data_IF_445556417131
#
_entry.id   IF_445556417131
#
_cell.length_a   1.000
_cell.length_b   1.000
_cell.length_c   1.000
_cell.angle_alpha   90.00
_cell.angle_beta   90.00
_cell.angle_gamma   90.00
#
_symmetry.space_group_name_H-M   'P 1'
#
loop_
_entity.id
_entity.type
_entity.pdbx_description
1 polymer ?
#
# COMPACT_ATOMS: atom_id res chain seq x y z
N UNK A 1 -33.85 -1.70 -29.06
CA UNK A 1 -32.87 -1.95 -28.18
C UNK A 1 -33.08 -3.32 -26.71
N UNK A 2 -33.84 -2.81 -25.98
CA UNK A 2 -33.95 -4.12 -24.82
C UNK A 2 -34.32 -5.35 -24.77
N UNK A 3 -35.27 -5.59 -26.19
CA UNK A 3 -35.42 -6.54 -26.43
C UNK A 3 -34.00 -7.47 -27.21
N UNK A 4 -33.31 -6.76 -27.27
CA UNK A 4 -32.32 -7.01 -28.61
C UNK A 4 -30.94 -7.38 -27.85
N UNK A 5 -30.40 -6.62 -26.45
CA UNK A 5 -29.55 -6.34 -25.56
C UNK A 5 -29.94 -6.84 -24.71
N UNK A 6 -31.08 -7.32 -23.87
CA UNK A 6 -31.32 -7.09 -22.85
C UNK A 6 -31.03 -6.40 -21.60
N UNK A 7 -30.33 -4.95 -21.72
CA UNK A 7 -30.27 -3.72 -21.06
C UNK A 7 -30.78 -2.36 -21.49
N UNK A 8 -30.61 -2.03 -20.72
CA UNK A 8 -30.86 -0.18 -21.39
C UNK A 8 -29.82 0.66 -20.90
N UNK A 9 -28.54 -0.50 -21.27
CA UNK A 9 -27.00 0.54 -21.38
C UNK A 9 -26.52 1.21 -22.38
N UNK A 10 -28.31 2.25 -23.26
CA UNK A 10 -27.12 2.08 -24.64
C UNK A 10 -26.54 2.88 -24.52
N UNK A 11 -25.40 2.60 -25.08
CA UNK A 11 -24.01 3.69 -26.11
C UNK A 11 -24.58 4.81 -26.32
N UNK A 12 -23.37 5.73 -25.83
CA UNK A 12 -23.91 7.23 -26.82
C UNK A 12 -23.84 7.28 -28.62
N UNK A 13 -22.60 6.57 -28.54
CA UNK A 13 -22.56 5.89 -30.47
C UNK A 13 -23.76 5.11 -31.50
N UNK A 14 -24.31 4.47 -30.04
CA UNK A 14 -25.51 3.73 -30.85
C UNK A 14 -26.82 4.69 -31.70
N UNK A 15 -27.40 4.02 -32.67
CA UNK A 15 -27.59 4.63 -33.47
C UNK A 15 -28.57 3.35 -34.19
N UNK A 16 -29.99 3.87 -34.11
CA UNK A 16 -31.21 2.65 -34.37
C UNK A 16 -31.53 2.51 -36.24
N UNK A 17 -31.61 1.08 -36.43
CA UNK A 17 -31.87 0.80 -37.74
C UNK A 17 -32.73 2.27 -38.61
N UNK A 18 -33.89 2.92 -38.13
CA UNK A 18 -34.05 3.96 -38.45
C UNK A 18 -33.43 5.17 -38.66
N UNK A 19 -31.68 5.27 -38.27
CA UNK A 19 -31.73 6.22 -38.35
C UNK A 19 -31.30 6.84 -36.48
N UNK A 20 -32.11 6.69 -35.57
CA UNK A 20 -32.50 7.62 -34.54
C UNK A 20 -31.33 7.78 -33.52
N UNK A 21 -30.16 8.37 -33.11
CA UNK A 21 -29.43 7.96 -31.85
C UNK A 21 -29.96 8.05 -30.73
N UNK A 22 -30.65 7.28 -30.65
CA UNK A 22 -31.09 6.67 -29.01
C UNK A 22 -30.42 6.97 -27.68
N UNK A 23 -28.66 6.74 -28.17
CA UNK A 23 -27.80 7.13 -26.84
C UNK A 23 -27.68 8.40 -26.27
N UNK A 24 -27.54 9.32 -27.46
CA UNK A 24 -27.70 10.60 -27.18
C UNK A 24 -28.89 11.19 -26.91
N UNK A 25 -29.66 10.29 -27.15
CA UNK A 25 -31.20 11.06 -27.28
C UNK A 25 -31.70 10.44 -25.32
N UNK A 26 -31.46 9.41 -24.99
CA UNK A 26 -31.23 8.91 -23.44
C UNK A 26 -30.28 9.60 -22.36
N UNK A 27 -29.19 10.13 -22.91
CA UNK A 27 -28.17 10.88 -21.79
C UNK A 27 -28.93 12.18 -21.85
N UNK A 28 -29.37 12.82 -22.84
CA UNK A 28 -30.04 14.24 -22.90
C UNK A 28 -31.57 13.68 -22.06
N UNK A 29 -32.34 12.90 -21.70
CA UNK A 29 -32.96 12.87 -20.92
C UNK A 29 -32.83 12.48 -19.74
N UNK A 30 -31.67 11.34 -19.27
CA UNK A 30 -31.12 11.80 -17.86
C UNK A 30 -30.59 12.92 -17.13
N UNK A 31 -29.96 13.98 -18.46
CA UNK A 31 -29.92 15.22 -18.15
C UNK A 31 -30.74 16.38 -17.79
N UNK A 32 -31.55 16.13 -18.27
CA UNK A 32 -33.11 16.70 -18.40
C UNK A 32 -33.48 16.44 -17.14
N UNK A 33 -33.66 15.00 -16.40
CA UNK A 33 -33.93 14.98 -15.32
C UNK A 33 -33.72 15.35 -14.10
N UNK A 34 -32.26 14.91 -14.18
CA UNK A 34 -31.16 15.96 -13.05
C UNK A 34 -31.32 17.16 -12.82
N UNK A 35 -31.09 17.95 -14.19
CA UNK A 35 -31.72 19.78 -13.84
C UNK A 35 -32.85 19.72 -13.60
N UNK A 36 -33.85 18.76 -13.07
CA UNK A 36 -35.27 18.77 -13.12
C UNK A 36 -36.24 20.22 -14.23
N UNK A 37 -35.32 20.10 -15.12
CA UNK A 37 -36.14 20.80 -16.18
C UNK A 37 -36.51 20.00 -18.05
N UNK A 38 -37.56 20.01 -17.77
CA UNK A 38 -38.27 19.73 -19.43
C UNK A 38 -38.67 18.16 -19.46
N UNK A 39 -38.64 17.51 -18.64
CA UNK A 39 -39.86 15.93 -18.06
C UNK A 39 -40.44 16.37 -17.95
N UNK A 40 -41.97 16.13 -18.44
CA UNK A 40 -43.11 15.92 -17.36
C UNK A 40 -43.25 14.61 -16.55
N UNK A 41 -44.17 14.62 -15.77
CA UNK A 41 -44.19 13.36 -14.57
C UNK A 41 -44.85 12.09 -15.54
N UNK A 42 -45.73 11.97 -16.75
CA UNK A 42 -45.84 11.26 -17.76
C UNK A 42 -45.13 10.63 -18.21
N UNK A 43 -43.46 11.55 -18.87
CA UNK A 43 -42.64 11.17 -19.11
C UNK A 43 -41.89 10.11 -18.64
N UNK A 44 -41.64 10.75 -17.13
CA UNK A 44 -40.83 9.94 -16.42
C UNK A 44 -41.44 8.45 -15.99
N UNK A 45 -42.21 8.47 -15.57
CA UNK A 45 -43.28 7.13 -15.54
C UNK A 45 -43.03 6.33 -16.56
N UNK A 46 -43.03 6.54 -17.69
CA UNK A 46 -43.39 6.20 -19.08
C UNK A 46 -41.69 5.61 -19.07
N UNK A 47 -40.78 5.97 -18.76
CA UNK A 47 -39.12 5.58 -19.08
C UNK A 47 -39.26 4.83 -17.48
N UNK A 48 -39.41 4.94 -16.49
CA UNK A 48 -39.65 3.87 -15.33
C UNK A 48 -40.00 2.57 -15.81
N UNK A 49 -41.04 2.66 -16.19
CA UNK A 49 -41.95 1.70 -16.68
C UNK A 49 -40.93 0.66 -17.59
N UNK A 50 -39.92 1.47 -18.66
CA UNK A 50 -38.87 0.28 -19.50
C UNK A 50 -37.80 0.21 -18.40
N UNK A 51 -38.03 0.57 -17.44
CA UNK A 51 -36.60 0.54 -16.60
C UNK A 51 -35.19 1.34 -16.78
N UNK A 52 -35.57 2.50 -17.13
CA UNK A 52 -34.52 3.15 -17.19
C UNK A 52 -33.85 3.95 -15.72
N UNK A 53 -32.83 3.18 -15.09
CA UNK A 53 -32.32 4.26 -13.61
C UNK A 53 -31.76 5.42 -14.20
N UNK A 54 -32.10 6.34 -13.63
CA UNK A 54 -31.80 8.14 -13.75
C UNK A 54 -30.53 7.92 -13.08
N UNK A 55 -30.26 7.25 -12.49
CA UNK A 55 -28.77 7.82 -11.74
C UNK A 55 -27.67 7.43 -12.49
N UNK A 56 -26.70 8.11 -12.13
CA UNK A 56 -25.48 8.09 -13.38
C UNK A 56 -24.48 6.60 -13.66
N UNK A 57 -23.41 6.74 -14.28
CA UNK A 57 -22.59 5.79 -14.95
C UNK A 57 -21.62 5.53 -13.92
N UNK A 58 -21.78 6.41 -13.10
CA UNK A 58 -20.79 6.02 -11.51
C UNK A 58 -21.88 5.14 -10.83
N UNK A 59 -23.10 5.42 -10.47
CA UNK A 59 -23.69 4.37 -9.69
C UNK A 59 -24.25 2.99 -10.19
N UNK A 60 -24.21 3.08 -12.12
CA UNK A 60 -24.34 1.86 -12.47
C UNK A 60 -22.57 0.84 -12.14
N UNK A 61 -21.64 1.59 -12.22
CA UNK A 61 -20.85 1.04 -11.68
C UNK A 61 -20.78 0.70 -10.22
N UNK A 62 -20.91 0.96 -9.41
CA UNK A 62 -20.95 0.45 -8.00
C UNK A 62 -21.81 -0.39 -7.90
N UNK A 63 -23.61 -0.59 -8.33
CA UNK A 63 -24.13 -1.38 -8.85
C UNK A 63 -23.86 -2.78 -9.47
N UNK A 64 -22.99 -2.83 -10.35
CA UNK A 64 -22.02 -3.69 -11.19
C UNK A 64 -21.32 -4.34 -9.95
N UNK A 65 -20.44 -3.57 -9.46
CA UNK A 65 -19.77 -3.93 -8.53
C UNK A 65 -20.19 -4.68 -7.29
N UNK A 66 -21.30 -4.25 -7.04
CA UNK A 66 -21.92 -4.91 -5.56
C UNK A 66 -22.51 -6.18 -5.73
N UNK A 67 -23.25 -5.80 -6.85
CA UNK A 67 -23.75 -7.58 -7.29
C UNK A 67 -22.95 -8.93 -7.67
N UNK A 68 -21.39 -8.00 -8.26
CA UNK A 68 -20.65 -9.15 -8.03
C UNK A 68 -19.93 -9.31 -6.94
N UNK A 69 -19.77 -8.64 -5.98
CA UNK A 69 -19.17 -8.68 -4.81
C UNK A 69 -20.13 -9.34 -3.47
N UNK A 70 -21.46 -9.28 -3.71
CA UNK A 70 -22.51 -10.20 -3.60
C UNK A 70 -22.78 -11.32 -3.82
N UNK A 71 -22.49 -11.69 -5.14
CA UNK A 71 -22.60 -12.92 -5.61
C UNK A 71 -21.39 -13.97 -4.92
N UNK A 72 -19.93 -13.45 -5.12
CA UNK A 72 -18.40 -13.67 -4.43
C UNK A 72 -19.00 -14.65 -3.18
N UNK A 73 -19.70 -13.26 -2.23
CA UNK A 73 -19.47 -14.12 -1.02
C UNK A 73 -20.77 -15.04 -0.49
N UNK A 74 -21.92 -15.44 -1.57
CA UNK A 74 -22.23 -16.50 -1.64
C UNK A 74 -21.91 -17.52 -2.03
N UNK A 75 -21.16 -17.71 -2.87
CA UNK A 75 -20.02 -18.95 -3.28
C UNK A 75 -18.79 -18.86 -2.42
N UNK A 76 -18.12 -18.09 -1.62
CA UNK A 76 -16.98 -18.36 -0.89
C UNK A 76 -17.51 -17.78 0.52
N UNK A 77 -18.29 -17.09 0.81
CA UNK A 77 -18.28 -16.99 2.26
C UNK A 77 -17.70 -15.67 2.73
N UNK A 78 -16.77 -15.09 2.36
CA UNK A 78 -15.90 -13.95 2.33
C UNK A 78 -15.41 -12.94 1.36
N UNK A 79 -15.61 -11.70 1.95
CA UNK A 79 -14.65 -10.74 1.18
C UNK A 79 -13.18 -10.15 1.68
N UNK A 80 -12.84 -10.85 2.17
CA UNK A 80 -11.17 -10.55 2.52
C UNK A 80 -10.44 -11.28 1.50
N UNK A 81 -10.47 -10.57 -0.03
CA UNK A 81 -9.96 -11.02 -1.24
C UNK A 81 -8.62 -10.30 -1.49
N UNK A 82 -7.40 -11.03 -2.24
CA UNK A 82 -6.47 -10.13 -2.77
C UNK A 82 -6.83 -8.74 -4.05
N UNK A 83 -6.03 -8.26 -3.44
CA UNK A 83 -6.61 -6.54 -4.28
C UNK A 83 -6.29 -6.48 -5.67
N UNK A 84 -5.68 -7.39 -6.07
CA UNK A 84 -5.78 -8.11 -7.84
C UNK A 84 -6.62 -9.07 -8.16
N UNK A 85 -7.97 -9.10 -6.92
CA UNK A 85 -8.73 -10.62 -7.72
C UNK A 85 -9.47 -9.57 -8.89
N UNK A 86 -10.01 -10.23 -9.54
CA UNK A 86 -10.81 -10.33 -10.75
C UNK A 86 -11.88 -11.21 -10.87
N UNK A 87 -13.18 -10.84 -10.20
CA UNK A 87 -14.76 -11.40 -10.75
C UNK A 87 -16.06 -11.11 -11.07
N UNK A 88 -15.73 -12.42 -12.74
CA UNK A 88 -16.71 -11.52 -13.25
C UNK A 88 -16.61 -10.47 -14.38
N UNK A 89 -15.07 -10.08 -14.61
CA UNK A 89 -14.50 -9.22 -15.37
C UNK A 89 -14.87 -7.65 -14.63
N UNK A 90 -15.18 -7.80 -13.15
CA UNK A 90 -15.13 -6.95 -12.35
C UNK A 90 -13.81 -7.26 -10.98
N UNK A 91 -12.89 -5.52 -10.95
CA UNK A 91 -11.46 -5.84 -10.26
C UNK A 91 -12.01 -5.80 -8.73
N UNK A 92 -12.95 -6.59 -8.45
CA UNK A 92 -13.35 -6.59 -6.75
C UNK A 92 -12.19 -6.42 -5.61
N UNK A 93 -11.11 -7.03 -6.03
CA UNK A 93 -9.87 -6.88 -4.89
C UNK A 93 -9.53 -5.29 -5.14
N UNK A 94 -9.41 -4.83 -6.18
CA UNK A 94 -9.20 -3.18 -5.64
C UNK A 94 -10.48 -2.61 -5.65
N UNK A 95 -11.91 -2.59 -6.23
CA UNK A 95 -12.73 -2.02 -5.26
C UNK A 95 -13.00 -2.04 -4.15
N UNK A 96 -12.65 -2.98 -3.65
CA UNK A 96 -13.26 -3.07 -1.85
C UNK A 96 -12.06 -2.34 -0.95
N UNK A 97 -10.67 -2.47 -1.98
CA UNK A 97 -9.71 -1.07 -1.19
C UNK A 97 -9.95 -0.22 -1.45
N UNK A 98 -10.39 0.45 -2.39
CA UNK A 98 -10.73 1.90 -2.50
C UNK A 98 -12.05 2.10 -1.87
N UNK A 99 -12.77 1.01 -1.32
CA UNK A 99 -14.09 1.63 -0.48
C UNK A 99 -13.35 1.38 0.66
N UNK A 100 -12.73 0.68 1.24
CA UNK A 100 -11.87 0.97 2.46
C UNK A 100 -10.89 2.15 2.55
N UNK A 101 -10.09 2.84 1.72
CA UNK A 101 -9.43 4.13 1.97
C UNK A 101 -10.10 5.25 1.71
N UNK A 102 -11.81 5.03 1.08
CA UNK A 102 -12.81 6.03 0.94
C UNK A 102 -13.11 6.57 2.39
N UNK A 103 -13.35 5.20 3.44
CA UNK A 103 -13.37 5.22 4.91
C UNK A 103 -13.02 6.09 6.02
N UNK A 104 -11.55 5.24 5.49
CA UNK A 104 -10.61 5.74 6.47
C UNK A 104 -10.52 7.38 6.53
N UNK A 105 -10.20 7.62 5.35
CA UNK A 105 -9.67 8.87 4.40
C UNK A 105 -10.79 9.78 3.88
N UNK A 106 -11.82 10.18 5.25
CA UNK A 106 -13.23 10.86 5.31
C UNK A 106 -12.48 12.39 5.62
N UNK A 107 -11.65 13.28 4.66
CA UNK A 107 -11.10 14.45 5.11
C UNK A 107 -12.25 14.97 4.59
N UNK A 108 -12.44 16.55 4.23
CA UNK A 108 -13.07 17.66 3.54
C UNK A 108 -13.55 17.51 1.94
N UNK A 109 -12.67 16.88 1.04
CA UNK A 109 -12.68 16.59 -0.31
C UNK A 109 -12.93 15.61 -0.98
N UNK A 110 -12.68 14.50 -0.02
CA UNK A 110 -12.87 12.98 -0.24
C UNK A 110 -14.77 13.03 -0.80
N UNK A 111 -15.64 12.38 -1.34
CA UNK A 111 -16.41 12.02 -1.44
C UNK A 111 -17.21 11.08 -0.23
N UNK A 112 -16.85 11.40 0.81
CA UNK A 112 -17.54 10.39 1.92
C UNK A 112 -18.14 9.35 1.35
N UNK A 113 -18.36 7.94 1.65
CA UNK A 113 -19.27 6.99 1.55
C UNK A 113 -20.70 7.55 1.77
N UNK A 114 -21.85 7.65 1.34
CA UNK A 114 -23.00 7.27 2.20
C UNK A 114 -23.30 6.43 3.00
N UNK A 115 -24.11 6.55 4.05
CA UNK A 115 -24.14 5.61 4.95
C UNK A 115 -25.17 4.52 4.66
N UNK A 116 -26.12 5.00 3.23
CA UNK A 116 -27.01 3.78 2.89
C UNK A 116 -26.07 2.88 2.15
N UNK A 117 -24.87 3.30 1.60
CA UNK A 117 -23.60 2.66 0.94
C UNK A 117 -23.08 1.92 1.63
N UNK A 118 -22.19 2.21 3.11
CA UNK A 118 -21.51 1.31 4.09
C UNK A 118 -22.79 0.42 4.74
N UNK A 119 -24.08 0.72 4.95
CA UNK A 119 -25.25 -0.70 5.36
C UNK A 119 -25.36 -1.49 4.44
N UNK A 120 -25.49 -1.24 3.34
CA UNK A 120 -25.11 -1.89 1.88
C UNK A 120 -24.37 -3.32 1.79
N UNK A 121 -23.11 -2.54 1.83
CA UNK A 121 -21.60 -3.17 2.17
C UNK A 121 -22.10 -4.32 3.04
N UNK A 122 -22.10 -3.57 4.44
CA UNK A 122 -22.07 -4.59 5.71
C UNK A 122 -23.10 -5.85 5.39
N UNK A 123 -24.48 -5.40 4.91
CA UNK A 123 -25.00 -6.85 5.07
C UNK A 123 -24.62 -8.03 3.94
N UNK A 124 -23.49 -7.62 2.91
CA UNK A 124 -22.71 -8.81 2.08
C UNK A 124 -21.46 -9.06 2.27
N UNK A 125 -21.49 -8.57 4.22
CA UNK A 125 -19.82 -9.24 4.79
C UNK A 125 -18.84 -8.30 3.86
N UNK A 126 -18.86 -7.18 3.87
CA UNK A 126 -18.00 -6.49 3.74
C UNK A 126 -16.75 -6.29 5.07
N UNK A 127 -15.51 -6.36 5.29
CA UNK A 127 -14.89 -6.44 5.71
C UNK A 127 -14.22 -5.23 5.74
N UNK A 128 -14.27 -4.19 6.62
CA UNK A 128 -13.64 -2.87 6.57
C UNK A 128 -12.32 -3.07 7.34
N UNK A 129 -12.39 -3.38 8.19
CA UNK A 129 -10.60 -3.96 8.73
C UNK A 129 -10.11 -5.09 8.53
N UNK A 130 -9.22 -5.31 8.05
CA UNK A 130 -8.36 -6.60 7.36
C UNK A 130 -8.07 -7.24 9.18
N UNK A 131 -8.06 -8.38 9.16
CA UNK A 131 -7.38 -8.82 10.25
C UNK A 131 -5.93 -8.68 10.29
N UNK A 132 -5.43 -8.53 8.77
CA UNK A 132 -3.78 -8.64 8.51
C UNK A 132 -3.53 -6.90 8.21
N UNK A 133 -4.24 -6.17 8.82
CA UNK A 133 -4.48 -4.74 8.36
C UNK A 133 -2.33 -3.95 8.70
N UNK A 134 -2.22 -3.35 8.22
CA UNK A 134 -0.55 -2.58 8.20
C UNK A 134 -0.80 -2.00 9.65
N UNK A 135 -1.41 -1.80 10.33
CA UNK A 135 -1.17 -1.26 12.39
C UNK A 135 -1.09 -2.77 13.02
N UNK A 136 -2.25 -4.20 12.47
CA UNK A 136 -2.18 -5.20 12.79
C UNK A 136 -0.13 -5.48 12.83
N UNK A 137 0.28 -5.08 11.64
CA UNK A 137 1.92 -5.89 11.54
C UNK A 137 2.40 -4.70 12.33
N UNK A 138 2.12 -3.65 12.40
CA UNK A 138 2.97 -2.69 13.27
C UNK A 138 3.08 -3.19 14.81
N UNK A 139 1.98 -3.79 15.26
CA UNK A 139 1.67 -4.50 16.82
C UNK A 139 2.43 -5.73 16.86
N UNK A 140 2.44 -6.51 15.55
CA UNK A 140 3.19 -7.71 15.69
C UNK A 140 5.04 -7.15 15.94
N UNK A 141 5.26 -6.34 14.76
CA UNK A 141 6.79 -6.05 15.25
C UNK A 141 6.98 -5.29 16.64
N UNK A 142 6.17 -4.62 17.27
CA UNK A 142 6.38 -4.36 18.21
C UNK A 142 6.05 -5.33 19.51
N UNK A 143 6.13 -6.30 19.38
CA UNK A 143 5.96 -7.86 19.83
C UNK A 143 6.49 -8.73 19.87
N UNK A 144 7.53 -8.70 18.37
CA UNK A 144 8.65 -9.26 18.36
C UNK A 144 10.01 -7.98 18.54
N UNK A 145 9.66 -7.12 19.15
CA UNK A 145 10.89 -6.11 19.57
C UNK A 145 11.13 -6.48 21.04
N UNK A 146 10.07 -6.13 21.84
CA UNK A 146 9.85 -6.52 22.48
C UNK A 146 10.80 -7.76 23.40
N UNK A 147 10.29 -8.80 22.44
CA UNK A 147 10.85 -9.93 22.81
C UNK A 147 12.33 -10.24 22.89
N UNK A 148 12.44 -9.67 21.54
CA UNK A 148 14.13 -9.88 20.78
C UNK A 148 14.78 -8.82 21.13
N UNK A 149 14.75 -7.60 21.39
CA UNK A 149 15.22 -6.34 21.40
C UNK A 149 15.58 -6.12 20.34
N UNK A 150 15.62 -6.28 18.97
CA UNK A 150 15.17 -5.71 17.60
C UNK A 150 14.39 -6.03 16.45
N UNK A 151 14.73 -5.94 15.55
CA UNK A 151 13.61 -5.92 13.79
C UNK A 151 14.53 -6.45 13.51
N UNK A 152 15.72 -7.29 13.16
CA UNK A 152 16.21 -7.85 11.90
C UNK A 152 16.14 -9.49 11.99
N UNK A 153 14.89 -9.31 11.51
CA UNK A 153 13.93 -10.24 11.32
C UNK A 153 14.42 -10.71 9.46
N UNK A 154 14.62 -12.24 9.51
CA UNK A 154 14.86 -12.92 8.10
C UNK A 154 13.25 -12.68 7.75
N UNK A 155 13.86 -12.48 5.92
CA UNK A 155 12.58 -12.50 5.12
C UNK A 155 11.28 -13.83 5.00
N UNK A 156 12.04 -14.59 5.58
CA UNK A 156 11.42 -15.77 5.47
C UNK A 156 10.72 -16.38 6.75
N UNK A 157 10.65 -15.27 7.87
CA UNK A 157 9.98 -15.26 9.06
C UNK A 157 8.62 -15.37 8.87
N UNK A 158 7.86 -16.39 9.38
CA UNK A 158 6.52 -16.03 9.57
C UNK A 158 6.10 -16.39 10.93
N UNK A 159 5.23 -15.28 11.52
CA UNK A 159 4.47 -15.04 12.79
C UNK A 159 3.60 -16.29 13.63
N UNK A 160 3.28 -16.33 14.39
CA UNK A 160 2.52 -17.36 14.85
C UNK A 160 0.94 -17.62 14.33
N UNK A 161 0.78 -16.23 13.67
CA UNK A 161 -0.52 -15.81 12.96
C UNK A 161 -0.38 -16.11 11.66
N UNK A 162 0.54 -16.49 10.87
CA UNK A 162 0.93 -16.97 9.54
C UNK A 162 1.55 -16.01 8.83
N UNK A 163 1.34 -14.51 9.47
CA UNK A 163 2.07 -13.38 8.77
C UNK A 163 3.58 -13.51 8.56
N UNK A 164 3.80 -13.22 6.86
CA UNK A 164 5.47 -13.36 6.80
C UNK A 164 5.75 -11.95 7.21
N UNK A 165 6.10 -11.28 8.78
CA UNK A 165 6.29 -9.97 9.26
C UNK A 165 7.84 -9.91 8.77
N UNK A 166 8.98 -10.93 8.39
CA UNK A 166 10.14 -10.24 7.73
C UNK A 166 9.82 -10.08 6.47
N UNK A 167 9.12 -10.38 5.46
CA UNK A 167 9.13 -9.77 4.45
C UNK A 167 8.30 -8.82 4.03
N UNK A 168 7.48 -8.67 5.22
CA UNK A 168 6.81 -7.00 5.40
C UNK A 168 7.29 -5.79 5.47
N UNK A 169 8.71 -6.54 6.70
CA UNK A 169 9.18 -5.07 7.24
C UNK A 169 10.23 -4.99 5.97
N UNK A 170 10.82 -5.79 5.23
CA UNK A 170 11.47 -5.39 4.36
C UNK A 170 10.79 -4.66 2.98
N UNK A 171 9.81 -5.06 2.46
CA UNK A 171 9.04 -4.22 1.88
C UNK A 171 8.93 -2.63 2.74
N UNK A 172 8.89 -2.29 3.40
CA UNK A 172 8.77 -0.86 4.25
C UNK A 172 10.39 -0.60 4.11
N UNK A 173 11.18 -0.67 4.96
CA UNK A 173 12.60 -0.66 4.59
C UNK A 173 12.88 -0.17 3.02
N UNK A 174 12.43 -1.12 1.84
CA UNK A 174 12.19 -0.97 0.29
C UNK A 174 11.74 0.76 -0.02
N UNK A 175 10.56 0.55 0.56
CA UNK A 175 9.57 1.90 0.35
C UNK A 175 10.01 2.89 1.22
N UNK A 176 10.98 2.88 2.69
CA UNK A 176 11.69 4.23 2.86
C UNK A 176 13.12 4.54 2.06
N UNK A 177 13.73 3.59 1.60
CA UNK A 177 14.25 4.00 0.96
C UNK A 177 14.23 4.40 -0.46
N UNK A 178 13.50 4.64 -0.81
CA UNK A 178 12.66 5.20 -2.58
C UNK A 178 12.09 6.11 -2.18
N UNK A 179 11.90 6.72 -1.04
CA UNK A 179 11.28 7.81 -0.55
C UNK A 179 10.01 7.60 -0.72
N UNK A 180 9.34 6.63 -0.87
CA UNK A 180 7.77 6.42 -1.01
C UNK A 180 6.76 6.20 -0.12
N UNK A 181 7.52 5.92 1.05
CA UNK A 181 6.67 5.51 2.36
C UNK A 181 6.16 6.86 2.70
N UNK A 182 5.21 7.28 3.28
CA UNK A 182 4.26 7.94 3.77
C UNK A 182 4.81 8.03 4.98
N UNK A 183 4.75 9.50 5.66
CA UNK A 183 5.45 10.19 6.92
C UNK A 183 4.93 9.55 8.49
N UNK A 184 3.61 9.47 8.05
CA UNK A 184 2.73 8.76 9.22
C UNK A 184 3.07 7.44 9.70
N UNK A 185 3.24 6.42 8.23
CA UNK A 185 3.94 5.12 8.42
C UNK A 185 5.49 4.88 8.80
N UNK A 186 6.65 5.89 8.52
CA UNK A 186 7.19 5.96 9.31
C UNK A 186 7.62 6.01 10.49
N UNK A 187 6.89 7.10 10.72
CA UNK A 187 6.75 7.54 12.49
C UNK A 187 6.32 6.39 13.57
N UNK A 188 5.11 5.50 12.64
CA UNK A 188 4.56 4.68 13.60
C UNK A 188 5.39 3.37 13.33
N UNK A 189 6.38 3.63 12.28
CA UNK A 189 7.50 1.93 12.63
C UNK A 189 8.60 2.44 13.40
N UNK A 190 8.88 3.64 13.70
CA UNK A 190 9.82 4.10 14.64
C UNK A 190 9.55 3.78 15.91
N UNK A 191 8.23 4.15 15.98
CA UNK A 191 7.55 3.72 17.42
C UNK A 191 7.37 2.02 18.07
N UNK A 192 7.38 1.39 16.70
CA UNK A 192 6.92 0.19 17.05
C UNK A 192 8.38 -0.37 17.12
N UNK A 193 9.67 -0.08 16.78
CA UNK A 193 11.70 0.29 17.17
C UNK A 193 12.29 -0.22 15.53
N UNK A 194 11.54 -0.15 14.80
CA UNK A 194 11.92 -0.28 13.30
C UNK A 194 13.47 0.61 13.38
N UNK A 195 15.07 -0.03 13.13
CA UNK A 195 16.05 0.58 12.50
C UNK A 195 16.11 0.89 11.28
N UNK A 196 16.25 1.56 10.66
CA UNK A 196 16.03 2.18 9.45
C UNK A 196 17.56 1.68 9.09
N UNK A 197 18.45 2.24 9.98
CA UNK A 197 20.03 1.60 8.81
C UNK A 197 20.17 0.16 8.81
N UNK A 198 20.74 0.16 7.75
CA UNK A 198 21.12 -1.24 7.51
C UNK A 198 22.12 -2.21 8.32
N UNK A 199 22.01 -3.18 8.10
CA UNK A 199 23.09 -4.03 9.13
C UNK A 199 24.70 -3.43 8.62
N UNK A 200 24.95 -3.05 7.33
CA UNK A 200 25.88 -3.08 7.11
C UNK A 200 26.53 -1.00 7.56
N UNK A 201 25.57 -0.64 7.44
CA UNK A 201 25.53 0.95 8.29
C UNK A 201 25.42 0.86 10.13
N UNK A 202 25.23 -0.31 10.56
CA UNK A 202 25.31 -0.45 11.27
C UNK A 202 26.85 -1.27 12.13
N UNK A 203 27.46 -1.81 11.10
CA UNK A 203 28.39 -2.33 11.06
C UNK A 203 29.69 -1.41 10.81
N UNK A 204 29.07 -0.32 9.54
CA UNK A 204 30.02 0.19 9.50
C UNK A 204 30.29 1.32 10.96
N UNK A 205 29.27 1.55 11.50
CA UNK A 205 29.28 2.63 12.84
C UNK A 205 29.71 1.94 14.14
N UNK A 206 29.72 0.68 14.33
CA UNK A 206 30.66 -0.04 15.48
C UNK A 206 32.06 -0.12 14.56
N UNK A 207 32.53 -0.14 13.96
CA UNK A 207 33.90 -0.19 13.43
C UNK A 207 34.36 1.02 13.13
N UNK A 208 33.91 2.28 13.36
CA UNK A 208 33.85 3.58 13.60
C UNK A 208 34.42 3.78 14.94
N UNK A 209 33.65 3.32 15.74
CA UNK A 209 33.62 3.63 17.09
C UNK A 209 34.72 2.84 17.45
N UNK A 210 34.90 1.51 17.19
CA UNK A 210 36.18 0.54 17.68
C UNK A 210 37.37 1.75 17.14
N UNK A 211 37.41 2.01 16.11
CA UNK A 211 38.62 2.88 15.27
C UNK A 211 38.95 4.33 16.12
N UNK A 212 38.02 4.71 16.73
CA UNK A 212 37.74 6.02 17.72
C UNK A 212 38.43 5.49 19.06
N UNK A 213 38.24 4.45 19.51
CA UNK A 213 38.61 4.37 20.58
C UNK A 213 40.33 3.50 20.45
N UNK A 214 40.24 2.77 19.64
CA UNK A 214 41.92 2.50 19.28
C UNK A 214 42.82 3.50 19.04
N UNK A 215 42.20 4.86 18.47
CA UNK A 215 43.25 6.24 18.60
C UNK A 215 43.37 7.11 19.71
N UNK A 216 42.41 7.00 20.50
CA UNK A 216 42.14 7.75 21.85
C UNK A 216 43.05 6.74 22.85
N UNK A 217 43.33 5.25 22.59
CA UNK A 217 44.16 4.51 23.40
C UNK A 217 45.72 4.37 22.91
N UNK A 218 46.27 4.75 21.88
CA UNK A 218 47.61 4.73 20.91
C UNK A 218 47.84 5.71 20.18
N UNK A 219 47.66 6.65 20.05
CA UNK A 219 48.18 8.01 19.85
C UNK A 219 48.95 7.79 18.30
N UNK A 220 48.31 7.35 17.54
CA UNK A 220 48.07 7.16 16.05
C UNK A 220 49.29 6.29 15.19
N UNK A 221 48.96 5.01 16.10
CA UNK A 221 49.89 3.78 15.48
C UNK A 221 49.41 3.17 14.60
N UNK A 222 49.85 2.54 13.11
CA UNK A 222 49.64 2.29 12.62
C UNK A 222 48.54 0.16 12.37
N UNK A 223 47.38 0.50 12.04
CA UNK A 223 46.53 -0.39 12.42
C UNK A 223 46.99 -2.04 11.53
N UNK A 224 47.86 -2.63 12.52
CA UNK A 224 48.15 -4.15 11.79
C UNK A 224 46.86 -4.78 10.88
N UNK A 225 46.71 -5.35 10.06
CA UNK A 225 45.59 -6.48 9.29
C UNK A 225 44.89 -7.25 10.70
N UNK A 226 45.82 -7.81 11.17
CA UNK A 226 45.30 -8.89 12.56
C UNK A 226 45.40 -8.16 13.76
N UNK A 227 45.07 -7.22 14.16
CA UNK A 227 44.53 -6.34 15.03
C UNK A 227 43.49 -6.54 15.45
N UNK A 228 43.08 -7.11 16.66
CA UNK A 228 42.06 -7.17 17.75
C UNK A 228 41.60 -6.63 18.90
N UNK A 229 40.38 -5.96 19.29
CA UNK A 229 40.25 -5.23 20.51
C UNK A 229 40.16 -5.86 21.52
N UNK A 230 40.33 -5.45 22.97
CA UNK A 230 40.29 -5.58 24.00
C UNK A 230 38.73 -6.61 23.98
N UNK A 231 37.86 -6.03 23.41
CA UNK A 231 36.28 -6.78 23.31
C UNK A 231 36.32 -7.89 22.29
N UNK A 232 37.68 -8.40 21.40
CA UNK A 232 37.47 -9.35 20.66
C UNK A 232 36.86 -8.85 18.96
N UNK A 233 36.92 -7.77 19.19
CA UNK A 233 36.11 -7.13 17.36
C UNK A 233 37.92 -7.14 16.65
N UNK A 234 37.92 -7.51 15.67
CA UNK A 234 38.78 -7.62 14.34
C UNK A 234 39.02 -6.23 13.90
N UNK A 235 39.72 -4.94 14.75
CA UNK A 235 39.57 -4.05 13.65
C UNK A 235 40.43 -4.12 12.70
N UNK A 236 41.74 -4.71 12.53
CA UNK A 236 42.33 -4.70 11.63
C UNK A 236 42.09 -5.08 10.34
N UNK A 237 41.14 -6.00 10.30
CA UNK A 237 40.69 -6.95 9.37
C UNK A 237 39.80 -6.32 8.89
N UNK A 238 38.77 -5.17 9.65
CA UNK A 238 37.61 -4.33 9.19
C UNK A 238 38.21 -2.94 8.50
N UNK A 239 38.81 -2.37 9.39
CA UNK A 239 40.21 -1.45 8.08
C UNK A 239 40.46 -1.72 7.03
N UNK A 240 41.22 -3.18 6.72
CA UNK A 240 41.64 -3.33 5.37
C UNK A 240 40.43 -3.84 4.98
N UNK A 241 38.97 -4.40 5.34
CA UNK A 241 37.91 -4.39 4.26
C UNK A 241 37.85 -2.98 3.73
N UNK A 242 37.79 -2.02 4.56
CA UNK A 242 36.95 -0.20 4.59
C UNK A 242 37.86 0.22 3.25
N UNK A 243 39.30 0.36 3.57
CA UNK A 243 40.48 0.46 2.33
C UNK A 243 40.44 0.01 1.22
N UNK A 244 39.89 -1.86 0.78
CA UNK A 244 39.57 -2.36 -0.37
C UNK A 244 38.45 -1.55 -1.22
N UNK A 245 37.01 -1.31 0.16
CA UNK A 245 36.14 -0.89 -0.57
C UNK A 245 36.01 0.62 -1.03
N UNK A 246 37.15 1.34 -0.13
CA UNK A 246 37.50 2.57 -1.10
C UNK A 246 38.06 2.34 -2.16
N UNK A 247 38.98 1.84 -2.31
CA UNK A 247 39.66 1.58 -3.78
C UNK A 247 38.63 1.27 -5.06
N UNK A 248 38.03 0.14 -4.47
CA UNK A 248 36.82 -0.69 -5.36
C UNK A 248 35.74 0.52 -5.77
N UNK A 249 35.56 1.87 -5.00
CA UNK A 249 34.66 2.75 -5.27
C UNK A 249 33.23 2.37 -4.64
N UNK A 250 32.93 1.50 -3.66
CA UNK A 250 31.91 1.25 -3.03
C UNK A 250 31.39 1.96 -1.47
N UNK A 251 32.49 3.33 -1.33
CA UNK A 251 32.24 3.62 -0.52
C UNK A 251 31.63 4.95 -0.64
N UNK A 252 30.22 5.27 0.24
CA UNK A 252 29.79 6.73 0.28
C UNK A 252 31.16 7.74 0.53
N UNK A 253 30.57 8.86 -0.15
CA UNK A 253 31.59 10.42 0.24
C UNK A 253 31.61 10.59 1.54
N UNK A 254 30.39 10.23 2.57
CA UNK A 254 30.50 10.51 3.57
C UNK A 254 31.25 9.69 4.85
N UNK A 255 30.89 8.11 4.11
CA UNK A 255 31.78 7.47 4.70
C UNK A 255 33.37 7.30 4.44
N UNK A 256 33.54 7.68 3.27
CA UNK A 256 35.38 8.45 3.27
C UNK A 256 35.82 9.80 4.12
N UNK A 257 34.92 10.58 4.32
CA UNK A 257 35.44 11.35 4.66
C UNK A 257 35.72 11.48 6.39
N UNK A 258 35.11 10.20 6.67
CA UNK A 258 34.96 9.89 8.35
C UNK A 258 36.21 8.98 8.50
N UNK A 259 36.52 8.05 7.37
CA UNK A 259 37.65 7.16 7.59
C UNK A 259 38.51 8.31 7.55
N UNK A 260 38.92 9.40 7.04
CA UNK A 260 39.92 10.31 6.41
C UNK A 260 39.93 10.79 7.55
N UNK A 261 39.13 11.15 8.45
CA UNK A 261 39.29 12.41 9.40
C UNK A 261 40.13 11.13 10.80
N UNK A 262 39.81 10.18 10.86
CA UNK A 262 40.45 9.05 11.63
C UNK A 262 42.16 8.39 10.70
N UNK A 263 42.33 9.17 10.26
CA UNK A 263 43.70 8.84 9.60
C UNK A 263 43.80 7.51 8.37
N UNK A 264 42.73 6.93 8.54
CA UNK A 264 42.68 5.81 7.32
C UNK A 264 42.34 6.06 5.55
N UNK A 265 43.28 6.41 5.20
CA UNK A 265 43.66 6.41 3.60
C UNK A 265 43.40 5.39 3.12
#
# INVERSE_FOLDING_TARGET
YKRQFGDLEIPCSYVAGDGKKLGVWLNNQKSSYRKRHGLTKEQVQKLEALGICWEGKLESGFERKYQAASEYYREHGNLDIPSTLVYKGESLGKWLNELRLAQNNAGPQNQKLTEEKVQRLNQIGMVWEKKDSWEYRCQLAEGYFREHGDLEISQQYVGRDGIWLGKWLYIQKMQYKKGTLEEWKKERLEEAGICWQSASEIAFEKGIRALEEYFNRCQNADISKGYVMPDGYRLGSWVYRQKRKKRDGKLTGEQERRLTALGVE
#
